data_IF_477350715592
#
_entry.id   IF_477350715592
#
_cell.length_a   1.000
_cell.length_b   1.000
_cell.length_c   1.000
_cell.angle_alpha   90.00
_cell.angle_beta   90.00
_cell.angle_gamma   90.00
#
_symmetry.space_group_name_H-M   'P 1'
#
loop_
_entity.id
_entity.type
_entity.pdbx_description
1 polymer ?
#
# COMPACT_ATOMS: atom_id res chain seq x y z
N UNK A 1 -45.74 27.14 -29.45
CA UNK A 1 -45.79 26.76 -27.99
C UNK A 1 -44.54 25.62 -28.05
N UNK A 2 -43.27 25.86 -27.70
CA UNK A 2 -42.28 24.49 -27.74
C UNK A 2 -42.02 24.13 -26.62
N UNK A 3 -42.45 22.71 -26.02
CA UNK A 3 -42.24 22.33 -24.67
C UNK A 3 -41.03 21.57 -24.78
N UNK A 4 -39.62 22.63 -23.90
CA UNK A 4 -38.58 21.78 -24.04
C UNK A 4 -38.86 20.60 -22.43
N UNK A 5 -38.63 19.07 -23.02
CA UNK A 5 -39.11 18.23 -21.88
C UNK A 5 -37.20 18.08 -21.84
N UNK A 6 -36.91 18.63 -20.56
CA UNK A 6 -35.63 18.39 -19.27
C UNK A 6 -35.96 16.96 -18.82
N UNK A 7 -34.70 15.84 -19.33
CA UNK A 7 -34.81 15.20 -18.74
C UNK A 7 -34.20 14.91 -16.81
N UNK A 8 -35.24 14.45 -16.35
CA UNK A 8 -35.42 14.53 -14.54
C UNK A 8 -34.32 13.35 -14.60
N UNK A 9 -32.93 13.86 -14.64
CA UNK A 9 -31.75 12.45 -14.37
C UNK A 9 -32.02 12.34 -13.05
N UNK A 10 -32.49 11.21 -12.59
CA UNK A 10 -32.37 10.34 -11.31
C UNK A 10 -31.52 10.67 -10.09
N UNK A 11 -31.76 10.79 -9.16
CA UNK A 11 -31.28 11.48 -8.27
C UNK A 11 -29.66 10.10 -7.63
N UNK A 12 -30.17 8.98 -7.96
CA UNK A 12 -29.15 8.01 -7.99
C UNK A 12 -27.43 7.73 -9.10
N UNK A 13 -28.35 8.57 -10.45
CA UNK A 13 -27.27 8.69 -11.71
C UNK A 13 -26.44 10.19 -11.01
N UNK A 14 -26.84 10.88 -10.84
CA UNK A 14 -26.28 12.30 -9.96
C UNK A 14 -25.17 12.42 -8.92
N UNK A 15 -25.95 11.24 -8.01
CA UNK A 15 -25.21 10.59 -7.07
C UNK A 15 -23.75 9.83 -7.13
N UNK A 16 -23.91 8.80 -8.67
CA UNK A 16 -22.67 7.68 -8.90
C UNK A 16 -21.61 9.04 -9.42
N UNK A 17 -22.45 10.06 -10.52
CA UNK A 17 -21.33 11.15 -11.46
C UNK A 17 -20.20 11.90 -10.07
N UNK A 18 -20.94 12.05 -9.32
CA UNK A 18 -20.30 12.68 -8.27
C UNK A 18 -19.38 12.21 -7.31
N UNK A 19 -20.00 10.89 -6.70
CA UNK A 19 -18.96 9.91 -6.08
C UNK A 19 -18.04 9.40 -7.24
N UNK A 20 -17.27 9.09 -8.50
CA UNK A 20 -17.19 9.21 -9.30
C UNK A 20 -15.65 9.74 -9.70
N UNK A 21 -16.34 11.82 -9.42
CA UNK A 21 -15.56 12.46 -9.67
C UNK A 21 -14.75 12.64 -8.47
N UNK A 22 -15.25 12.33 -7.15
CA UNK A 22 -14.63 12.68 -6.06
C UNK A 22 -12.96 11.51 -5.38
N UNK A 23 -13.57 10.28 -5.91
CA UNK A 23 -12.99 8.95 -5.80
C UNK A 23 -11.46 9.18 -6.48
N UNK A 24 -10.94 10.35 -7.13
CA UNK A 24 -9.76 10.33 -8.18
C UNK A 24 -9.06 11.49 -7.75
N UNK A 25 -7.68 10.66 -7.62
CA UNK A 25 -6.46 11.42 -6.88
C UNK A 25 -5.79 11.95 -8.31
N UNK A 26 -5.22 12.78 -8.13
CA UNK A 26 -3.67 13.24 -8.49
C UNK A 26 -2.43 12.16 -8.43
N UNK A 27 -1.82 11.74 -9.60
CA UNK A 27 -1.30 10.28 -9.34
C UNK A 27 -0.11 10.30 -10.12
N UNK A 28 1.05 9.71 -10.07
CA UNK A 28 2.19 9.31 -10.79
C UNK A 28 2.31 7.86 -11.09
N UNK A 29 2.36 6.85 -12.17
CA UNK A 29 2.73 5.84 -12.10
C UNK A 29 3.73 5.45 -13.18
N UNK A 30 4.85 4.87 -12.12
CA UNK A 30 6.01 4.28 -12.70
C UNK A 30 6.10 3.01 -13.55
N UNK A 31 5.99 2.32 -14.47
CA UNK A 31 6.25 1.25 -14.61
C UNK A 31 7.17 0.93 -14.54
N UNK A 32 7.52 -0.61 -14.58
CA UNK A 32 8.64 -1.30 -14.80
C UNK A 32 10.06 -1.28 -14.94
N UNK A 33 9.67 -1.02 -16.56
CA UNK A 33 10.26 -0.49 -17.73
C UNK A 33 10.79 0.63 -17.60
N UNK A 34 10.65 1.73 -16.67
CA UNK A 34 11.13 2.91 -16.26
C UNK A 34 9.64 3.72 -16.83
N UNK A 35 8.79 3.51 -17.68
CA UNK A 35 7.86 4.51 -18.11
C UNK A 35 7.16 4.87 -16.92
N UNK A 36 6.56 6.21 -17.53
CA UNK A 36 6.16 6.80 -16.40
C UNK A 36 4.73 7.84 -17.51
N UNK A 37 4.02 7.95 -16.32
CA UNK A 37 2.14 8.37 -16.89
C UNK A 37 1.65 9.23 -15.79
N UNK A 38 1.46 10.62 -15.87
CA UNK A 38 1.64 11.34 -14.64
C UNK A 38 -0.58 11.80 -15.06
N UNK A 39 -1.40 11.77 -13.86
CA UNK A 39 -2.57 12.07 -14.20
C UNK A 39 -3.15 11.94 -13.09
N UNK A 40 -5.16 12.13 -13.59
CA UNK A 40 -5.93 11.67 -12.74
C UNK A 40 -6.10 10.03 -12.04
N UNK A 41 -5.44 9.74 -11.18
CA UNK A 41 -5.86 8.05 -10.75
C UNK A 41 -6.90 7.81 -10.12
N UNK A 42 -7.79 6.25 -10.26
CA UNK A 42 -8.51 5.66 -9.19
C UNK A 42 -8.11 5.25 -7.70
N UNK A 43 -7.95 5.81 -6.71
CA UNK A 43 -7.28 5.11 -5.81
C UNK A 43 -8.05 3.60 -5.89
N UNK A 44 -7.07 2.31 -5.69
CA UNK A 44 -6.83 1.44 -5.53
C UNK A 44 -7.21 0.14 -4.17
N UNK A 45 -7.91 -0.76 -4.19
CA UNK A 45 -8.19 -1.41 -3.47
C UNK A 45 -7.25 -2.18 -3.61
N UNK A 46 -7.28 -3.02 -2.56
CA UNK A 46 -5.97 -4.23 -2.34
C UNK A 46 -6.12 -5.13 -3.63
N UNK A 47 -6.65 -5.64 -4.06
CA UNK A 47 -6.97 -6.51 -4.72
C UNK A 47 -7.45 -6.04 -6.50
N UNK A 48 -7.28 -4.46 -6.36
CA UNK A 48 -7.21 -4.11 -7.88
C UNK A 48 -6.06 -4.88 -8.76
N UNK A 49 -6.35 -5.22 -9.93
CA UNK A 49 -5.94 -5.54 -10.57
C UNK A 49 -5.38 -5.05 -12.08
N UNK A 50 -6.02 -3.30 -12.37
CA UNK A 50 -6.27 -2.58 -13.20
C UNK A 50 -5.77 -1.31 -12.76
N UNK A 51 -5.23 -0.32 -12.97
CA UNK A 51 -5.20 1.19 -12.49
C UNK A 51 -5.79 1.94 -13.59
N UNK A 52 -6.34 2.84 -13.37
CA UNK A 52 -7.83 3.49 -14.52
C UNK A 52 -6.30 4.83 -14.31
N UNK A 53 -6.05 5.71 -15.12
CA UNK A 53 -5.18 6.78 -15.12
C UNK A 53 -5.63 7.11 -16.41
N UNK A 54 -5.87 8.76 -15.92
CA UNK A 54 -6.54 9.67 -17.10
C UNK A 54 -5.38 11.06 -17.05
N UNK A 55 -4.61 11.07 -18.04
CA UNK A 55 -3.46 11.67 -18.48
C UNK A 55 -3.96 13.33 -18.42
N UNK A 56 -3.58 14.27 -18.58
CA UNK A 56 -3.36 15.78 -18.67
C UNK A 56 -4.56 15.76 -20.09
N UNK A 57 -3.76 15.50 -21.00
CA UNK A 57 -4.30 15.62 -22.88
C UNK A 57 -5.56 14.94 -22.83
N UNK A 58 -6.04 14.15 -21.86
CA UNK A 58 -7.38 13.53 -21.57
C UNK A 58 -7.35 11.88 -22.35
N UNK A 59 -6.08 11.71 -22.29
CA UNK A 59 -6.02 10.16 -22.80
C UNK A 59 -6.10 9.32 -21.46
N UNK A 60 -7.04 8.02 -21.27
CA UNK A 60 -7.62 6.96 -20.82
C UNK A 60 -6.69 6.18 -20.67
N UNK A 61 -5.94 5.45 -19.72
CA UNK A 61 -5.00 4.23 -19.64
C UNK A 61 -5.67 3.45 -18.46
N UNK A 62 -5.62 2.16 -19.04
CA UNK A 62 -5.71 0.80 -18.42
C UNK A 62 -4.08 0.02 -18.08
N UNK A 63 -3.87 0.35 -16.71
CA UNK A 63 -2.31 -0.25 -16.33
C UNK A 63 -2.28 -1.74 -15.51
N UNK A 64 -2.06 -2.74 -15.65
CA UNK A 64 -2.02 -3.95 -14.96
C UNK A 64 -1.01 -3.67 -13.74
N UNK A 65 -1.43 -4.16 -12.66
CA UNK A 65 -0.85 -3.71 -11.41
C UNK A 65 0.78 -4.74 -11.35
N UNK A 66 0.54 -6.12 -12.19
CA UNK A 66 2.17 -6.58 -12.79
C UNK A 66 3.09 -5.68 -13.24
N UNK A 67 2.17 -4.88 -13.75
CA UNK A 67 3.37 -3.94 -14.53
C UNK A 67 3.80 -2.81 -13.89
N UNK A 68 3.36 -2.41 -13.04
CA UNK A 68 3.75 -1.29 -12.40
C UNK A 68 4.77 -1.45 -11.33
N UNK A 69 6.04 -0.28 -11.21
CA UNK A 69 6.71 -0.44 -9.84
C UNK A 69 5.85 0.05 -8.80
N UNK A 70 5.71 1.53 -9.15
CA UNK A 70 5.08 2.20 -7.98
C UNK A 70 3.98 3.33 -8.41
N UNK A 71 3.04 3.15 -7.41
CA UNK A 71 2.10 4.49 -7.92
C UNK A 71 2.12 5.52 -6.85
N UNK A 72 2.50 6.97 -6.88
CA UNK A 72 2.30 7.98 -6.01
C UNK A 72 1.22 8.19 -6.47
N UNK A 73 0.70 8.83 -5.43
CA UNK A 73 -0.58 9.42 -5.52
C UNK A 73 -0.72 10.64 -4.56
N UNK A 74 -1.57 11.74 -4.28
CA UNK A 74 -1.66 12.66 -3.85
C UNK A 74 -2.93 13.94 -4.11
N UNK A 75 -3.39 14.34 -3.32
CA UNK A 75 -3.92 15.88 -3.16
C UNK A 75 -3.36 17.05 -4.01
N UNK A 76 -4.73 17.35 -5.42
CA UNK A 76 -4.04 18.55 -5.69
C UNK A 76 -3.62 19.94 -4.94
N UNK A 77 -4.19 20.25 -3.46
CA UNK A 77 -4.10 21.08 -3.14
C UNK A 77 -3.03 21.07 -1.78
N UNK A 78 -2.38 19.32 -1.74
CA UNK A 78 -1.59 19.01 -1.03
C UNK A 78 -0.17 18.28 -1.86
N UNK A 79 0.36 18.65 -2.80
CA UNK A 79 1.52 18.18 -3.64
C UNK A 79 2.48 17.82 -3.40
N UNK A 80 2.83 18.24 -1.29
CA UNK A 80 4.18 18.05 -0.34
C UNK A 80 3.56 16.50 0.15
N UNK A 81 2.44 16.19 -0.11
CA UNK A 81 2.09 14.85 0.82
C UNK A 81 1.81 13.80 -0.12
N UNK A 82 3.10 13.30 -0.89
CA UNK A 82 2.85 12.53 -2.02
C UNK A 82 3.08 11.07 -1.31
N UNK A 83 1.87 10.16 -1.47
CA UNK A 83 1.61 8.46 -0.66
C UNK A 83 2.38 7.93 -2.06
N UNK A 84 2.85 6.75 -1.47
CA UNK A 84 3.16 5.29 -2.36
C UNK A 84 2.63 4.38 -2.09
N UNK A 85 2.33 3.58 -3.07
CA UNK A 85 1.79 2.36 -2.96
C UNK A 85 2.18 1.62 -3.79
N UNK A 86 2.27 0.37 -3.71
CA UNK A 86 3.47 -1.40 -4.54
C UNK A 86 2.20 -1.93 -4.74
N UNK A 87 2.58 -3.19 -5.36
CA UNK A 87 1.71 -3.98 -5.61
C UNK A 87 2.68 -5.40 -5.11
N UNK A 88 2.76 -6.40 -4.28
CA UNK A 88 3.50 -7.61 -4.07
C UNK A 88 2.64 -8.21 -3.61
N UNK A 89 3.18 -9.63 -4.12
CA UNK A 89 2.76 -10.51 -3.18
C UNK A 89 3.28 -10.90 -2.31
N UNK A 90 2.83 -11.72 -1.04
CA UNK A 90 3.15 -11.71 0.33
C UNK A 90 2.89 -13.62 0.45
N UNK A 91 3.42 -13.77 1.98
CA UNK A 91 3.33 -15.08 2.01
C UNK A 91 2.31 -14.82 3.57
N UNK A 92 1.93 -15.78 3.61
CA UNK A 92 0.75 -15.91 4.80
C UNK A 92 1.58 -16.53 6.13
N UNK A 93 1.95 -15.90 7.50
CA UNK A 93 2.07 -16.75 8.92
C UNK A 93 1.82 -17.53 9.01
N UNK A 94 2.37 -18.35 9.75
CA UNK A 94 1.90 -19.87 10.19
C UNK A 94 1.45 -19.83 12.07
N UNK A 95 0.15 -18.94 11.86
CA UNK A 95 -0.32 -18.66 13.26
C UNK A 95 -0.94 -20.03 13.43
N UNK A 96 -0.20 -20.75 14.44
CA UNK A 96 -0.90 -22.03 15.03
C UNK A 96 -1.20 -22.96 14.35
N UNK A 97 -0.40 -23.54 13.20
CA UNK A 97 -0.96 -24.13 12.06
C UNK A 97 0.22 -24.73 11.18
N UNK A 98 -0.21 -26.12 11.15
CA UNK A 98 0.56 -27.08 10.43
C UNK A 98 0.83 -26.81 9.39
N UNK A 99 -0.01 -25.94 8.43
CA UNK A 99 0.05 -26.01 7.39
C UNK A 99 1.00 -25.27 6.61
N UNK A 100 1.19 -25.33 5.68
CA UNK A 100 2.19 -24.70 4.72
C UNK A 100 1.89 -22.66 5.05
N UNK A 101 2.89 -22.27 4.78
CA UNK A 101 2.89 -20.79 4.32
C UNK A 101 2.26 -20.88 2.66
N UNK A 102 0.85 -20.12 2.45
CA UNK A 102 -0.14 -19.71 1.72
C UNK A 102 0.80 -18.73 0.33
N UNK A 103 1.45 -18.24 -0.13
CA UNK A 103 1.66 -17.30 -1.42
C UNK A 103 0.04 -16.61 -1.52
N UNK A 104 0.01 -15.35 -1.12
CA UNK A 104 -1.47 -14.47 -1.53
C UNK A 104 -0.96 -13.86 -3.17
N UNK A 105 -1.98 -13.52 -3.70
CA UNK A 105 -2.04 -13.19 -5.20
C UNK A 105 -1.16 -11.49 -4.96
N UNK A 106 -0.49 -10.73 -5.93
CA UNK A 106 -0.28 -9.45 -5.58
C UNK A 106 -1.68 -8.34 -5.26
N UNK A 107 -1.28 -7.51 -4.23
CA UNK A 107 -1.68 -6.89 -3.51
C UNK A 107 -1.47 -5.51 -3.56
N UNK A 108 -2.30 -4.57 -3.52
CA UNK A 108 -2.27 -2.75 -3.08
C UNK A 108 -1.46 -2.77 -1.79
N UNK A 109 -0.71 -2.10 -1.59
CA UNK A 109 -0.14 -1.43 -0.36
C UNK A 109 0.56 -0.13 -0.17
N UNK A 110 0.50 0.63 0.96
CA UNK A 110 1.18 1.30 1.46
C UNK A 110 2.53 1.05 1.58
N UNK A 111 3.43 2.29 1.31
CA UNK A 111 4.65 2.52 1.80
C UNK A 111 4.98 3.02 3.13
N UNK A 112 5.46 2.35 4.29
CA UNK A 112 5.39 3.00 5.96
C UNK A 112 6.70 2.87 5.90
N UNK A 113 7.71 2.14 5.55
CA UNK A 113 8.88 2.48 5.71
C UNK A 113 10.09 1.86 4.84
N UNK A 114 10.94 1.94 4.11
CA UNK A 114 12.12 2.13 3.38
C UNK A 114 13.45 2.15 3.49
N UNK A 115 14.87 1.26 3.71
CA UNK A 115 15.88 1.31 3.89
C UNK A 115 16.60 0.76 2.49
N UNK A 116 17.70 0.26 2.75
CA UNK A 116 18.37 -0.24 1.35
C UNK A 116 18.05 -1.59 1.85
N UNK A 117 17.54 -2.45 2.43
CA UNK A 117 18.17 -3.43 2.32
C UNK A 117 16.64 -4.48 2.61
N UNK A 118 15.63 -3.60 3.08
CA UNK A 118 14.35 -3.82 3.46
C UNK A 118 13.31 -2.71 3.64
N UNK A 119 12.14 -3.31 3.26
CA UNK A 119 10.61 -2.14 2.87
C UNK A 119 9.57 -2.69 3.30
N UNK A 120 8.72 -2.06 4.69
CA UNK A 120 7.66 -2.25 5.33
C UNK A 120 6.57 -1.54 4.41
N UNK A 121 5.50 -2.62 4.36
CA UNK A 121 4.38 -1.74 3.83
C UNK A 121 2.84 -2.21 4.80
N UNK A 122 1.89 -1.73 4.52
CA UNK A 122 0.79 -1.88 4.73
C UNK A 122 -0.19 -2.13 4.15
N UNK A 123 -0.77 -2.93 4.12
CA UNK A 123 -2.07 -3.97 3.20
C UNK A 123 -3.43 -3.50 4.10
N UNK A 124 -4.31 -3.17 3.27
CA UNK A 124 -5.92 -2.80 4.08
C UNK A 124 -6.75 -3.01 2.60
N UNK A 125 -8.06 -3.32 2.93
CA UNK A 125 -9.05 -3.00 1.91
C UNK A 125 -9.57 -1.75 0.78
N UNK A 126 -9.01 -0.81 1.52
CA UNK A 126 -9.27 0.57 1.14
C UNK A 126 -8.34 1.45 1.22
N UNK A 127 -7.87 2.29 0.38
CA UNK A 127 -6.60 3.57 0.53
C UNK A 127 -7.74 4.69 0.30
N UNK A 128 -7.41 5.72 1.02
CA UNK A 128 -8.27 7.51 0.01
C UNK A 128 -7.02 8.40 0.87
N UNK A 129 -7.30 9.21 0.40
CA UNK A 129 -6.94 10.61 0.69
C UNK A 129 -7.93 12.02 0.75
N UNK A 130 -8.29 12.12 2.10
CA UNK A 130 -9.06 13.22 2.66
C UNK A 130 -8.40 14.71 2.08
N UNK A 131 -9.44 15.46 2.38
CA UNK A 131 -8.62 16.79 1.85
C UNK A 131 -7.81 17.53 2.71
N UNK A 132 -7.20 16.97 3.72
CA UNK A 132 -6.20 17.37 4.08
C UNK A 132 -4.65 16.85 4.44
N UNK A 133 -4.96 15.78 3.03
CA UNK A 133 -3.67 15.14 2.13
C UNK A 133 -3.20 13.89 2.84
N UNK A 134 -3.65 13.42 3.91
CA UNK A 134 -3.39 12.59 4.40
C UNK A 134 -3.54 11.15 3.87
N UNK A 135 -2.95 9.87 3.97
CA UNK A 135 -3.37 8.99 4.17
C UNK A 135 -4.14 7.87 4.70
N UNK A 136 -5.50 8.03 4.38
CA UNK A 136 -6.86 6.97 5.30
C UNK A 136 -6.70 4.97 4.68
N UNK A 137 -6.38 4.52 5.89
CA UNK A 137 -6.21 3.21 5.56
C UNK A 137 -7.66 2.69 6.18
N UNK A 138 -8.06 2.03 5.49
CA UNK A 138 -9.92 1.62 6.19
C UNK A 138 -10.07 0.05 5.92
N UNK A 139 -10.19 -0.48 6.83
CA UNK A 139 -10.45 -1.74 6.78
C UNK A 139 -11.86 -1.93 7.27
N UNK A 140 -12.12 -3.18 6.52
CA UNK A 140 -13.71 -3.54 6.44
C UNK A 140 -14.04 -4.32 7.85
N UNK A 141 -13.19 -4.89 8.52
CA UNK A 141 -13.40 -5.59 9.71
C UNK A 141 -11.94 -5.56 10.78
N UNK A 142 -12.03 -5.90 11.78
CA UNK A 142 -10.92 -5.88 12.74
C UNK A 142 -9.94 -7.06 12.16
N UNK A 143 -8.62 -6.55 11.61
CA UNK A 143 -7.26 -8.12 11.40
C UNK A 143 -7.38 -7.52 10.09
N UNK A 144 -8.30 -6.30 9.64
CA UNK A 144 -7.52 -6.67 8.27
C UNK A 144 -6.74 -5.90 7.53
N UNK A 145 -5.54 -5.17 8.37
CA UNK A 145 -4.73 -4.09 8.65
C UNK A 145 -3.38 -4.63 8.58
N UNK A 146 -2.83 -5.16 7.93
CA UNK A 146 -1.87 -6.14 7.48
C UNK A 146 -0.26 -5.34 7.74
N UNK A 147 0.53 -5.18 7.90
CA UNK A 147 1.79 -4.83 7.73
C UNK A 147 2.95 -5.98 7.31
N UNK A 148 3.56 -6.10 6.01
CA UNK A 148 4.12 -6.95 5.41
C UNK A 148 5.70 -6.10 4.97
N UNK A 149 6.66 -7.22 5.44
CA UNK A 149 7.85 -6.94 5.49
C UNK A 149 8.48 -6.80 4.04
N UNK A 150 9.37 -7.11 3.08
CA UNK A 150 9.91 -7.61 2.04
C UNK A 150 11.61 -7.26 2.20
N UNK A 151 12.50 -8.13 2.13
CA UNK A 151 14.07 -7.66 1.99
C UNK A 151 14.17 -7.35 0.30
N UNK A 152 14.97 -6.51 0.03
CA UNK A 152 15.20 -6.03 -1.18
C UNK A 152 15.69 -7.02 -2.07
N UNK A 153 15.21 -7.24 -3.80
CA UNK A 153 15.47 -8.20 -4.59
C UNK A 153 14.75 -9.91 -4.06
N UNK A 154 13.52 -9.82 -2.91
CA UNK A 154 13.19 -10.92 -2.67
C UNK A 154 11.67 -10.56 -3.68
N UNK A 155 11.04 -11.18 -4.55
CA UNK A 155 9.41 -11.13 -4.70
C UNK A 155 8.37 -11.26 -3.90
N UNK A 156 8.43 -11.94 -2.57
CA UNK A 156 7.40 -12.34 -1.95
C UNK A 156 7.80 -11.48 -0.35
N UNK A 157 6.81 -10.65 0.00
CA UNK A 157 6.75 -10.38 1.55
C UNK A 157 5.97 -11.26 2.19
N UNK A 158 6.76 -10.72 3.48
CA UNK A 158 6.07 -11.91 4.94
C UNK A 158 5.52 -10.61 5.68
N UNK A 159 4.45 -10.91 5.84
CA UNK A 159 3.35 -10.69 7.65
C UNK A 159 4.27 -10.55 8.43
N UNK A 160 4.36 -9.33 9.08
CA UNK A 160 5.29 -9.36 10.34
C UNK A 160 4.54 -8.83 11.05
N UNK A 161 2.91 -8.47 11.13
CA UNK A 161 2.11 -7.86 12.17
C UNK A 161 0.69 -6.99 11.77
N UNK A 162 -0.24 -7.21 12.84
CA UNK A 162 -2.04 -6.79 12.05
C UNK A 162 -2.07 -5.44 13.00
N UNK A 163 -3.14 -4.93 12.60
CA UNK A 163 -3.36 -3.85 13.56
C UNK A 163 -4.02 -4.19 14.84
N UNK A 164 -3.96 -3.60 15.86
CA UNK A 164 -4.17 -3.96 17.32
C UNK A 164 -3.51 -5.35 17.97
N UNK A 165 -2.32 -6.20 17.14
CA UNK A 165 -1.18 -7.24 17.08
C UNK A 165 -0.26 -6.73 18.44
N UNK A 166 -0.33 -7.19 19.99
CA UNK A 166 0.51 -6.51 20.49
C UNK A 166 2.47 -6.53 20.23
N UNK A 167 3.16 -5.65 20.99
CA UNK A 167 4.37 -5.11 20.46
C UNK A 167 5.30 -6.47 20.95
N UNK A 168 4.69 -7.39 21.42
CA UNK A 168 5.39 -8.87 22.17
C UNK A 168 5.45 -9.83 20.33
N UNK A 169 4.70 -9.40 19.25
CA UNK A 169 3.94 -10.17 18.38
C UNK A 169 4.97 -9.62 17.67
N UNK A 170 4.39 -8.45 17.38
CA UNK A 170 5.59 -7.79 15.92
C UNK A 170 6.96 -7.82 16.02
N UNK A 171 7.65 -8.03 17.63
CA UNK A 171 9.26 -8.44 17.60
C UNK A 171 9.59 -9.83 17.22
N UNK A 172 8.58 -10.53 18.00
CA UNK A 172 8.84 -12.06 17.74
C UNK A 172 8.79 -11.88 16.20
N UNK A 173 8.12 -11.73 15.00
CA UNK A 173 7.94 -12.00 13.60
C UNK A 173 8.97 -10.96 13.19
N UNK A 174 9.06 -9.94 13.43
CA UNK A 174 10.51 -9.06 13.33
C UNK A 174 11.94 -9.86 13.46
N UNK A 175 11.98 -10.67 14.28
CA UNK A 175 13.31 -11.22 14.90
C UNK A 175 13.24 -12.46 14.14
N UNK A 176 12.39 -12.86 13.62
CA UNK A 176 12.23 -14.29 12.45
C UNK A 176 12.73 -13.95 11.27
N UNK A 177 11.61 -12.73 10.50
CA UNK A 177 12.38 -12.25 9.68
C UNK A 177 13.46 -11.63 9.14
N UNK A 178 14.20 -10.98 9.88
CA UNK A 178 15.52 -10.21 10.04
C UNK A 178 16.58 -11.06 10.38
N UNK A 179 16.23 -12.97 10.95
CA UNK A 179 17.34 -13.13 11.28
C UNK A 179 18.68 -13.58 11.05
N UNK A 180 19.26 -12.97 9.47
CA UNK A 180 20.13 -12.53 9.14
C UNK A 180 21.06 -11.64 9.40
N UNK A 181 20.53 -10.58 10.10
CA UNK A 181 21.17 -9.27 11.09
C UNK A 181 20.95 -9.54 12.76
N UNK A 182 21.55 -10.20 13.28
CA UNK A 182 21.52 -10.76 14.61
C UNK A 182 21.83 -9.50 15.48
N UNK A 183 22.47 -8.46 15.18
CA UNK A 183 23.04 -6.93 16.08
C UNK A 183 21.60 -6.57 16.17
N UNK A 184 20.74 -6.18 15.13
CA UNK A 184 19.53 -5.67 15.03
C UNK A 184 18.25 -6.63 15.64
N UNK A 185 18.58 -8.09 15.38
CA UNK A 185 17.29 -8.67 16.43
C UNK A 185 17.72 -8.95 17.54
N UNK A 186 18.98 -8.76 18.52
CA UNK A 186 19.56 -8.38 19.50
C UNK A 186 18.98 -6.85 20.14
N UNK A 187 18.74 -6.39 19.71
CA UNK A 187 18.52 -4.68 20.18
C UNK A 187 16.98 -4.88 19.81
N UNK A 188 16.09 -5.47 18.92
CA UNK A 188 14.80 -5.50 18.90
C UNK A 188 14.23 -6.91 20.64
N UNK A 189 15.06 -7.47 20.67
CA UNK A 189 14.44 -8.33 21.68
C UNK A 189 14.67 -8.06 23.19
N UNK A 190 15.47 -7.18 22.93
CA UNK A 190 16.01 -6.18 24.14
C UNK A 190 15.19 -4.73 24.22
N UNK A 191 14.39 -4.55 23.47
CA UNK A 191 13.89 -3.34 23.44
C UNK A 191 14.37 -1.99 23.79
N UNK A 192 15.77 -2.06 22.93
CA UNK A 192 16.04 -0.87 22.41
C UNK A 192 15.93 0.14 21.80
N UNK A 193 14.95 -1.17 20.56
CA UNK A 193 13.86 -0.47 19.58
C UNK A 193 12.65 -1.11 19.13
N UNK A 194 11.66 0.48 19.34
CA UNK A 194 10.36 0.02 19.39
C UNK A 194 10.03 -1.12 18.19
N UNK A 195 9.32 -2.15 18.27
CA UNK A 195 9.04 -2.59 16.85
C UNK A 195 7.85 -2.18 16.06
N UNK A 196 6.98 -1.08 16.48
CA UNK A 196 6.43 -0.13 15.86
C UNK A 196 7.39 0.77 14.98
N UNK A 197 8.62 1.27 15.00
CA UNK A 197 9.45 2.22 14.52
C UNK A 197 9.89 1.27 13.61
N UNK A 198 8.80 1.16 12.66
CA UNK A 198 9.54 0.17 11.43
C UNK A 198 10.50 1.64 10.11
N UNK A 199 10.79 2.65 10.59
CA UNK A 199 12.07 3.46 9.68
C UNK A 199 12.92 3.13 10.35
N UNK A 200 13.36 3.30 11.73
CA UNK A 200 14.50 3.35 12.41
C UNK A 200 14.64 1.57 11.86
N UNK A 201 13.79 0.54 12.30
CA UNK A 201 14.15 -0.85 11.76
C UNK A 201 14.99 -0.73 10.42
N UNK A 202 14.13 -0.49 9.41
CA UNK A 202 14.62 -0.40 8.25
C UNK A 202 16.21 0.15 7.45
N UNK A 203 16.56 1.52 8.25
CA UNK A 203 17.26 2.12 8.19
C UNK A 203 18.80 1.34 9.11
N UNK A 204 18.08 0.64 10.00
CA UNK A 204 19.19 -0.18 10.92
C UNK A 204 19.52 -1.79 10.17
N UNK A 205 18.71 -2.41 9.51
CA UNK A 205 18.60 -3.25 9.20
C UNK A 205 19.87 -3.67 7.73
N UNK A 206 20.85 -4.09 7.99
CA UNK A 206 22.10 -4.53 7.40
C UNK A 206 22.81 -6.18 7.41
N UNK A 207 21.85 -6.78 7.00
CA UNK A 207 22.63 -8.56 6.65
C UNK A 207 23.84 -8.73 6.50
N UNK A 208 24.80 -7.65 5.73
CA UNK A 208 26.32 -8.17 5.37
C UNK A 208 27.18 -7.76 6.59
N UNK A 209 26.66 -7.08 7.59
CA UNK A 209 27.45 -7.32 9.32
C UNK A 209 27.03 -7.64 9.92
N UNK A 210 28.53 -8.78 9.77
CA UNK A 210 28.75 -9.77 10.00
C UNK A 210 30.20 -9.66 11.62
#
# INVERSE_FOLDING_TARGET
MLCIAVPLLSSCQIYSVVKDATDHEEGRVVMKDGTEYVGRVKMPKCNTQTIRLKTEDGQKLKLKNTDIAVLGVWKKTHTDKCHFLVCHPYETTKMFSTKKKKIIKPQWMSVEAQGDHVEFYCCSYKYSIPKDGSLVITSVQNGDIMFVARKIGEETGCIIGYKGSGSKYWRSQLVEYLADDPNLCAKLENKEIDSSDLQTIADLYNPEKK
#
